data_IF_930788629620
#
_entry.id   IF_930788629620
#
_cell.length_a   1.000
_cell.length_b   1.000
_cell.length_c   1.000
_cell.angle_alpha   90.00
_cell.angle_beta   90.00
_cell.angle_gamma   90.00
#
_symmetry.space_group_name_H-M   'P 1'
#
loop_
_entity.id
_entity.type
_entity.pdbx_description
1 polymer ?
#
# COMPACT_ATOMS: atom_id res chain seq x y z
N UNK A 1 -21.68 2.82 18.92
CA UNK A 1 -21.63 1.16 18.10
C UNK A 1 -19.66 0.64 17.63
N UNK A 2 -19.38 -0.21 17.89
CA UNK A 2 -18.20 -0.40 18.05
C UNK A 2 -17.82 -1.15 17.12
N UNK A 3 -17.52 -0.18 15.89
CA UNK A 3 -16.66 -0.35 14.88
C UNK A 3 -15.57 -0.74 14.46
N UNK A 4 -14.83 -0.88 15.48
CA UNK A 4 -13.21 -1.44 15.71
C UNK A 4 -13.55 -3.10 16.21
N UNK A 5 -14.52 -3.40 16.69
CA UNK A 5 -14.82 -4.82 16.96
C UNK A 5 -15.98 -5.01 16.15
N UNK A 6 -16.62 -4.41 14.65
CA UNK A 6 -17.17 -5.31 13.73
C UNK A 6 -16.46 -4.49 12.65
N UNK A 7 -14.74 -4.02 12.76
CA UNK A 7 -14.19 -4.67 11.73
C UNK A 7 -12.97 -5.62 12.12
N UNK A 8 -12.95 -6.15 13.40
CA UNK A 8 -12.97 -6.83 14.10
C UNK A 8 -13.20 -8.52 13.85
N UNK A 9 -14.47 -8.44 13.50
CA UNK A 9 -15.68 -9.55 13.79
C UNK A 9 -15.76 -9.57 12.11
N UNK A 10 -15.62 -8.89 11.32
CA UNK A 10 -15.51 -9.06 9.59
C UNK A 10 -14.05 -9.64 9.41
N UNK A 11 -12.86 -9.23 9.72
CA UNK A 11 -11.87 -9.84 10.14
C UNK A 11 -11.79 -11.29 10.55
N UNK A 12 -12.44 -11.19 11.45
CA UNK A 12 -12.39 -12.90 11.92
C UNK A 12 -12.95 -13.69 11.43
N UNK A 13 -14.05 -13.55 10.23
CA UNK A 13 -14.92 -13.98 9.89
C UNK A 13 -13.88 -14.02 8.15
N UNK A 14 -12.87 -13.28 7.66
CA UNK A 14 -12.18 -13.13 6.77
C UNK A 14 -11.20 -14.09 6.83
N UNK A 15 -10.41 -14.58 8.36
CA UNK A 15 -9.22 -14.46 8.77
C UNK A 15 -9.76 -16.98 8.79
N UNK A 16 -10.87 -16.78 9.02
CA UNK A 16 -11.30 -18.31 8.76
C UNK A 16 -11.93 -18.92 7.55
N UNK A 17 -12.25 -17.95 6.54
CA UNK A 17 -12.71 -18.03 5.60
C UNK A 17 -10.96 -17.93 4.33
N UNK A 18 -10.57 -18.16 4.96
CA UNK A 18 -8.93 -18.15 4.34
C UNK A 18 -8.47 -19.61 4.35
N UNK A 19 -8.77 -20.13 5.41
CA UNK A 19 -8.51 -21.51 5.78
C UNK A 19 -8.96 -22.28 3.80
N UNK A 20 -7.81 -21.78 2.95
CA UNK A 20 -8.09 -22.99 2.16
C UNK A 20 -8.86 -24.17 1.48
N UNK A 21 -10.07 -23.76 1.14
CA UNK A 21 -10.61 -24.89 0.44
C UNK A 21 -9.68 -25.28 -0.57
N UNK A 22 -9.48 -26.52 -0.70
CA UNK A 22 -8.42 -27.04 -1.96
C UNK A 22 -9.83 -27.65 -3.04
N UNK A 23 -9.66 -25.92 -3.74
CA UNK A 23 -10.88 -26.71 -5.53
C UNK A 23 -9.81 -27.58 -6.24
N UNK A 24 -10.68 -28.68 -6.74
CA UNK A 24 -10.43 -29.46 -7.34
C UNK A 24 -9.52 -29.85 -8.53
N UNK A 25 -9.10 -30.21 -8.85
CA UNK A 25 -8.57 -30.13 -10.33
C UNK A 25 -9.47 -30.30 -11.18
N UNK A 26 -9.19 -29.32 -12.67
CA UNK A 26 -9.75 -29.43 -14.01
C UNK A 26 -8.52 -29.48 -14.64
N UNK A 27 -8.16 -30.45 -14.80
CA UNK A 27 -7.08 -30.54 -16.21
C UNK A 27 -7.36 -29.76 -17.44
N UNK A 28 -6.53 -28.86 -17.44
CA UNK A 28 -5.42 -28.50 -19.04
C UNK A 28 -5.75 -27.04 -18.90
N UNK A 29 -3.91 -27.13 -18.78
CA UNK A 29 -3.33 -26.48 -19.65
C UNK A 29 -1.64 -26.16 -18.86
N UNK A 30 -0.63 -26.97 -19.57
CA UNK A 30 0.39 -27.38 -19.02
C UNK A 30 1.82 -26.40 -19.48
N UNK A 31 2.32 -25.99 -18.38
CA UNK A 31 3.46 -25.11 -19.15
C UNK A 31 3.40 -23.62 -19.20
N UNK A 32 3.05 -22.69 -17.81
CA UNK A 32 3.88 -21.71 -17.04
C UNK A 32 4.12 -21.59 -15.45
N UNK A 33 5.29 -21.76 -15.20
CA UNK A 33 5.64 -21.39 -14.22
C UNK A 33 4.42 -20.31 -13.24
N UNK A 34 3.52 -20.95 -12.37
CA UNK A 34 2.54 -19.72 -11.15
C UNK A 34 3.42 -18.40 -10.79
N UNK A 35 3.53 -17.83 -11.38
CA UNK A 35 4.19 -16.29 -11.27
C UNK A 35 3.14 -15.97 -10.68
N UNK A 36 3.02 -15.48 -9.06
CA UNK A 36 2.27 -15.24 -8.35
C UNK A 36 2.00 -13.40 -8.86
N UNK A 37 0.94 -13.08 -9.43
CA UNK A 37 0.60 -11.55 -9.49
C UNK A 37 0.93 -10.45 -8.64
N UNK A 38 1.47 -9.28 -9.47
CA UNK A 38 2.17 -7.98 -8.64
C UNK A 38 1.09 -8.16 -7.70
N UNK A 39 -0.29 -7.80 -7.33
CA UNK A 39 -1.25 -7.78 -6.08
C UNK A 39 -0.75 -9.29 -4.94
N UNK A 40 -0.63 -10.39 -5.24
CA UNK A 40 -0.63 -11.27 -4.57
C UNK A 40 1.11 -11.06 -3.95
N UNK A 41 1.80 -10.67 -4.75
CA UNK A 41 3.07 -10.63 -4.06
C UNK A 41 3.39 -9.54 -3.03
N UNK A 42 2.30 -8.05 -3.54
CA UNK A 42 2.21 -7.37 -2.40
C UNK A 42 1.66 -7.53 -1.46
N UNK A 43 0.51 -8.26 -1.27
CA UNK A 43 -0.12 -8.93 -0.23
C UNK A 43 0.79 -9.91 0.83
N UNK A 44 1.51 -10.66 0.18
CA UNK A 44 2.44 -11.40 0.70
C UNK A 44 3.50 -10.84 1.37
N UNK A 45 3.98 -9.54 0.83
CA UNK A 45 5.06 -8.75 1.56
C UNK A 45 4.49 -7.94 2.82
N UNK A 46 3.11 -7.55 2.79
CA UNK A 46 2.83 -6.97 3.79
C UNK A 46 1.61 -7.56 4.98
N UNK A 47 2.07 -8.83 4.73
CA UNK A 47 1.52 -10.18 5.68
C UNK A 47 2.95 -10.54 6.23
N UNK A 48 3.68 -11.14 5.69
CA UNK A 48 5.16 -11.21 6.18
C UNK A 48 5.72 -10.22 6.77
N UNK A 49 5.75 -8.93 6.59
CA UNK A 49 6.30 -7.91 7.19
C UNK A 49 5.72 -7.35 8.48
N UNK A 50 6.49 -8.15 10.02
CA UNK A 50 5.63 -7.47 10.93
C UNK A 50 6.72 -5.86 11.56
N UNK A 51 7.69 -5.66 10.99
CA UNK A 51 7.93 -4.32 11.25
C UNK A 51 8.48 -3.58 10.36
N UNK A 52 8.97 -2.42 10.39
CA UNK A 52 9.75 -1.41 9.23
C UNK A 52 11.13 -2.35 8.86
N UNK A 53 11.14 -1.59 7.45
CA UNK A 53 12.61 -2.16 6.78
C UNK A 53 13.24 -0.92 7.02
N UNK A 54 14.25 -1.19 7.59
CA UNK A 54 15.01 0.11 7.08
C UNK A 54 16.09 0.33 6.70
N UNK A 55 16.04 1.67 5.94
CA UNK A 55 16.28 1.46 4.41
C UNK A 55 17.95 2.51 5.02
N UNK A 56 19.29 2.55 4.43
CA UNK A 56 20.54 3.11 4.36
C UNK A 56 20.53 4.10 3.23
N UNK A 57 19.33 3.84 2.25
CA UNK A 57 19.14 4.68 0.81
C UNK A 57 19.00 6.25 1.45
N UNK A 58 19.73 6.82 0.54
CA UNK A 58 18.88 8.64 0.40
C UNK A 58 18.01 8.71 0.01
N UNK A 59 17.16 9.65 0.90
CA UNK A 59 15.67 9.97 0.39
C UNK A 59 16.30 11.71 -0.74
N UNK A 60 15.60 11.40 -1.93
CA UNK A 60 15.27 12.31 -3.09
C UNK A 60 14.09 13.28 -2.75
N UNK A 61 14.41 14.36 -2.59
CA UNK A 61 12.88 15.43 -2.37
C UNK A 61 12.93 16.25 -3.10
N UNK A 62 12.29 16.10 -4.16
CA UNK A 62 11.88 17.40 -5.37
C UNK A 62 10.35 18.03 -4.66
N UNK A 63 10.20 19.41 -4.70
CA UNK A 63 9.38 19.99 -4.20
C UNK A 63 9.04 20.85 -5.44
N UNK A 64 7.41 21.06 -5.08
CA UNK A 64 6.64 21.94 -6.03
C UNK A 64 7.67 23.27 -6.71
N UNK A 65 7.86 23.63 -5.01
CA UNK A 65 8.34 25.14 -5.04
C UNK A 65 10.03 24.72 -4.68
N UNK A 66 10.83 24.87 -5.17
CA UNK A 66 12.52 24.87 -4.80
C UNK A 66 12.67 25.70 -3.93
N UNK A 67 12.23 26.71 -3.52
CA UNK A 67 12.76 27.89 -2.74
C UNK A 67 12.01 27.61 -0.67
N UNK A 68 11.09 26.95 -0.89
CA UNK A 68 10.49 26.42 -0.25
C UNK A 68 11.18 25.43 0.83
N UNK A 69 11.64 26.10 1.78
CA UNK A 69 11.90 25.07 2.89
C UNK A 69 11.85 23.59 3.22
N UNK A 70 13.12 22.70 3.17
CA UNK A 70 12.81 21.72 3.81
C UNK A 70 12.47 21.26 4.79
N UNK A 71 11.46 20.69 5.42
CA UNK A 71 10.96 20.25 6.79
C UNK A 71 11.17 18.86 6.70
N UNK A 72 11.90 18.29 7.73
CA UNK A 72 11.90 17.01 8.45
C UNK A 72 11.26 16.98 10.06
N UNK A 73 10.44 16.29 10.33
CA UNK A 73 10.57 15.99 11.49
C UNK A 73 10.94 14.51 12.04
N UNK A 74 11.57 14.46 13.57
CA UNK A 74 11.85 13.31 14.09
C UNK A 74 11.29 12.99 14.96
N UNK A 75 9.64 13.64 15.65
CA UNK A 75 9.08 13.21 16.58
C UNK A 75 7.55 13.11 16.47
N UNK A 76 6.59 12.56 16.28
CA UNK A 76 5.39 12.96 16.03
C UNK A 76 4.89 14.15 16.61
N UNK A 77 5.25 14.10 17.67
CA UNK A 77 4.59 15.35 18.48
C UNK A 77 4.68 16.38 17.74
N UNK A 78 6.01 16.96 16.78
CA UNK A 78 6.14 17.77 16.10
C UNK A 78 4.92 18.02 15.07
N UNK A 79 4.18 16.88 14.70
CA UNK A 79 3.29 17.21 13.61
C UNK A 79 1.59 17.64 14.11
N UNK A 80 1.37 17.87 15.04
CA UNK A 80 0.78 19.04 16.40
C UNK A 80 -0.75 18.57 15.87
N UNK A 81 -0.58 16.74 15.58
CA UNK A 81 -1.60 15.85 15.67
C UNK A 81 -2.66 16.24 16.80
N UNK A 82 -4.34 15.34 16.40
CA UNK A 82 -5.38 15.66 17.31
C UNK A 82 -4.41 14.53 18.72
N UNK A 83 -4.31 14.74 19.98
CA UNK A 83 -4.19 14.15 20.81
C UNK A 83 -4.59 12.29 20.68
N UNK A 84 -6.01 12.07 19.85
CA UNK A 84 -6.50 10.82 20.13
C UNK A 84 -5.74 10.07 18.77
N UNK A 85 -5.49 10.73 17.55
CA UNK A 85 -4.84 10.26 16.69
C UNK A 85 -3.08 10.01 17.34
N UNK A 86 -3.10 11.07 17.62
CA UNK A 86 -1.21 10.56 18.63
C UNK A 86 -1.12 8.92 19.07
N UNK A 87 -2.29 9.08 20.17
CA UNK A 87 -2.75 7.76 21.21
C UNK A 87 -2.82 6.66 19.84
N UNK A 88 -3.23 6.55 19.19
CA UNK A 88 -3.60 5.83 17.93
C UNK A 88 -2.36 4.57 17.37
N UNK A 89 -1.69 6.13 17.14
CA UNK A 89 0.02 6.03 16.73
C UNK A 89 0.79 5.27 17.63
N UNK A 90 0.69 5.45 18.99
CA UNK A 90 1.63 4.80 19.77
C UNK A 90 1.04 3.80 20.32
N UNK A 91 -0.36 3.21 20.52
CA UNK A 91 -0.84 1.94 20.24
C UNK A 91 -0.64 0.79 19.22
N UNK A 92 -0.73 1.47 17.98
CA UNK A 92 -0.01 0.97 17.15
C UNK A 92 1.72 0.52 16.96
N UNK A 93 2.56 0.74 18.35
CA UNK A 93 3.82 0.67 18.48
C UNK A 93 4.74 1.74 17.94
N UNK A 94 4.34 2.44 16.87
CA UNK A 94 5.03 3.69 16.46
C UNK A 94 5.59 4.62 17.30
N UNK A 95 6.39 4.51 17.33
CA UNK A 95 7.51 5.17 18.60
C UNK A 95 8.13 6.25 17.97
N UNK A 96 8.50 6.87 16.62
CA UNK A 96 9.00 7.55 16.07
C UNK A 96 8.87 7.64 14.17
N UNK A 97 8.69 8.31 13.60
CA UNK A 97 8.51 8.40 12.39
C UNK A 97 9.86 7.63 11.61
N UNK A 98 9.45 7.18 10.15
CA UNK A 98 10.28 5.94 9.42
C UNK A 98 11.02 7.75 8.64
N UNK A 99 12.00 6.89 7.82
CA UNK A 99 12.95 8.02 7.58
C UNK A 99 11.71 8.62 6.45
N UNK A 100 11.10 8.05 5.93
CA UNK A 100 10.52 8.26 4.85
C UNK A 100 8.90 9.49 5.27
N UNK A 101 8.34 8.88 6.60
CA UNK A 101 7.74 9.71 7.19
C UNK A 101 8.23 10.54 7.55
N UNK A 102 9.36 10.93 8.13
CA UNK A 102 9.82 12.00 8.72
C UNK A 102 9.80 13.26 7.53
N UNK A 103 10.00 13.43 6.47
CA UNK A 103 10.17 13.87 5.20
C UNK A 103 8.68 14.18 4.34
N UNK A 104 8.10 13.11 4.57
CA UNK A 104 6.45 13.05 4.00
C UNK A 104 5.41 13.88 4.72
N UNK A 105 5.15 13.18 5.96
CA UNK A 105 4.33 13.94 7.05
C UNK A 105 4.16 15.58 7.15
N UNK A 106 5.40 16.52 7.13
CA UNK A 106 5.13 17.63 7.27
C UNK A 106 4.78 18.01 5.98
N UNK A 107 4.72 17.71 4.51
CA UNK A 107 4.15 17.83 3.37
C UNK A 107 2.69 17.55 3.17
N UNK A 108 2.36 16.03 3.92
CA UNK A 108 0.67 15.34 3.75
C UNK A 108 -0.13 16.18 4.69
N UNK A 109 1.04 16.88 6.17
CA UNK A 109 0.06 17.83 6.88
C UNK A 109 -0.03 19.56 6.53
N UNK A 110 0.83 19.51 5.40
CA UNK A 110 1.04 20.90 5.41
C UNK A 110 -0.39 21.85 5.17
N UNK A 111 -0.70 22.80 5.45
CA UNK A 111 -1.77 24.08 5.17
C UNK A 111 -1.15 24.86 4.39
N UNK A 112 -1.51 25.24 3.35
CA UNK A 112 -2.76 24.73 2.40
C UNK A 112 -2.15 23.26 2.02
N UNK A 113 -2.99 22.52 1.44
CA UNK A 113 -3.05 21.34 1.02
C UNK A 113 -1.69 20.83 0.38
N UNK A 114 -1.32 19.95 -0.13
CA UNK A 114 0.07 19.46 -0.68
C UNK A 114 -0.35 18.41 -1.40
N UNK A 115 0.08 18.15 -2.54
CA UNK A 115 -0.18 17.05 -3.35
C UNK A 115 1.36 16.48 -3.41
N UNK A 116 0.91 15.08 -3.66
CA UNK A 116 2.52 14.22 -3.37
C UNK A 116 2.15 12.88 -4.40
N UNK A 117 3.44 12.47 -4.85
CA UNK A 117 3.76 11.47 -5.45
C UNK A 117 4.96 11.13 -4.32
N UNK A 118 4.97 9.68 -3.50
CA UNK A 118 6.02 9.00 -2.80
C UNK A 118 6.21 7.64 -3.15
N UNK A 119 7.41 7.57 -3.11
CA UNK A 119 8.37 6.01 -3.42
C UNK A 119 8.97 5.92 -2.63
N UNK A 120 8.29 4.32 -2.36
CA UNK A 120 9.88 3.75 -1.50
C UNK A 120 9.70 2.08 -1.45
N UNK A 121 10.41 1.11 -0.78
CA UNK A 121 9.89 0.04 -1.27
C UNK A 121 8.85 -0.16 -0.08
N UNK A 122 8.14 -1.09 -0.02
CA UNK A 122 6.97 -2.01 0.51
C UNK A 122 7.53 -2.46 1.96
N UNK A 123 7.06 -1.92 3.38
CA UNK A 123 7.45 -1.68 4.88
C UNK A 123 8.86 -0.76 5.19
N UNK A 124 8.65 0.33 4.29
CA UNK A 124 8.93 1.72 4.94
C UNK A 124 8.26 2.77 5.81
N UNK A 125 6.98 2.05 5.89
CA UNK A 125 5.48 3.00 6.50
C UNK A 125 4.96 4.06 5.91
N UNK A 126 4.75 3.70 4.18
CA UNK A 126 4.29 4.15 3.24
C UNK A 126 2.29 4.72 3.70
N UNK A 127 1.66 3.68 4.13
CA UNK A 127 0.64 3.16 4.33
C UNK A 127 -0.01 4.03 5.59
N UNK A 128 0.91 3.93 6.86
CA UNK A 128 0.91 4.82 8.36
C UNK A 128 1.05 5.96 7.54
N UNK A 129 1.87 6.76 6.61
CA UNK A 129 1.92 7.74 6.17
C UNK A 129 0.79 8.82 5.80
N UNK A 130 0.48 7.85 4.63
CA UNK A 130 -0.95 8.21 3.96
C UNK A 130 -2.19 8.32 4.84
N UNK A 131 -2.37 7.25 5.96
CA UNK A 131 -3.44 7.11 6.42
C UNK A 131 -3.46 8.02 7.86
N UNK A 132 -2.29 8.65 8.19
CA UNK A 132 -2.18 9.86 9.21
C UNK A 132 -2.80 11.02 8.31
N UNK A 133 -2.57 10.93 6.97
CA UNK A 133 -2.76 12.27 6.39
C UNK A 133 -4.39 12.06 6.21
N UNK A 134 -5.46 11.07 5.85
CA UNK A 134 -6.60 10.69 5.67
C UNK A 134 -7.47 11.08 6.97
N UNK A 135 -6.41 10.78 7.91
CA UNK A 135 -7.59 10.68 9.61
C UNK A 135 -7.19 12.11 9.54
N UNK A 136 -6.05 13.26 9.67
CA UNK A 136 -6.12 14.78 10.33
C UNK A 136 -6.97 15.37 9.15
N UNK A 137 -7.20 15.18 8.21
CA UNK A 137 -8.34 16.11 7.18
C UNK A 137 -9.47 15.72 6.81
N UNK A 138 -10.23 15.01 8.01
CA UNK A 138 -11.47 14.44 8.75
C UNK A 138 -12.27 15.73 9.10
N UNK A 139 -13.04 16.19 8.91
CA UNK A 139 -14.08 17.03 9.88
C UNK A 139 -15.07 15.99 10.16
N UNK A 140 -15.50 16.18 11.31
CA UNK A 140 -16.29 14.80 11.94
C UNK A 140 -17.87 15.38 11.98
N UNK A 141 -17.63 17.00 11.92
CA UNK A 141 -18.74 17.72 11.86
C UNK A 141 -19.85 17.63 10.52
N UNK A 142 -19.26 16.74 9.58
CA UNK A 142 -20.00 16.73 8.07
C UNK A 142 -19.88 15.69 8.01
N UNK A 143 -21.48 14.85 8.04
CA UNK A 143 -21.69 13.26 7.90
C UNK A 143 -21.90 13.16 6.21
N UNK A 144 -21.07 13.05 5.60
CA UNK A 144 -20.40 12.66 4.12
C UNK A 144 -19.11 12.27 3.96
N UNK A 145 -18.62 11.57 2.55
CA UNK A 145 -17.70 11.12 2.41
C UNK A 145 -16.66 12.39 1.79
N UNK A 146 -15.66 12.37 2.83
CA UNK A 146 -14.20 13.53 2.91
C UNK A 146 -12.77 12.76 2.03
N UNK A 147 -12.86 11.63 2.28
CA UNK A 147 -11.50 10.85 1.99
C UNK A 147 -11.48 9.17 1.18
N UNK A 148 -11.22 9.30 -0.06
CA UNK A 148 -11.35 8.36 -0.82
C UNK A 148 -10.09 8.05 -1.14
N UNK A 149 -9.58 6.58 -0.50
CA UNK A 149 -8.64 5.98 -0.92
C UNK A 149 -8.78 4.75 -1.53
N UNK A 150 -8.35 4.46 -3.06
CA UNK A 150 -8.11 3.25 -3.97
C UNK A 150 -6.96 2.56 -3.97
N UNK A 151 -7.22 1.32 -3.37
CA UNK A 151 -6.57 0.20 -3.46
C UNK A 151 -6.83 -0.87 -4.50
N UNK A 152 -5.38 -1.94 -4.92
CA UNK A 152 -5.86 -2.40 -6.13
C UNK A 152 -6.94 -3.91 -6.24
N UNK A 153 -6.81 -4.36 -5.09
CA UNK A 153 -7.32 -5.40 -4.63
C UNK A 153 -8.13 -5.15 -3.51
N UNK A 154 -9.03 -5.92 -2.91
CA UNK A 154 -9.90 -6.28 -2.15
C UNK A 154 -9.28 -6.89 -0.92
N UNK A 155 -8.27 -7.20 -1.07
CA UNK A 155 -7.61 -8.03 0.31
C UNK A 155 -6.58 -6.32 0.86
N UNK A 156 -5.86 -5.92 0.03
CA UNK A 156 -4.80 -4.54 0.17
C UNK A 156 -5.66 -3.38 0.40
N UNK A 157 -7.08 -3.45 0.01
CA UNK A 157 -7.92 -2.41 0.69
C UNK A 157 -8.42 -2.80 2.13
N UNK A 158 -8.65 -3.89 2.79
CA UNK A 158 -9.08 -4.85 3.67
C UNK A 158 -7.58 -3.86 4.76
N UNK A 159 -6.58 -4.52 4.18
CA UNK A 159 -5.67 -4.10 5.27
C UNK A 159 -4.95 -2.61 5.33
N UNK A 160 -5.20 -1.87 4.23
CA UNK A 160 -5.28 -0.59 4.94
C UNK A 160 -6.20 0.11 5.83
N UNK A 161 -8.06 -0.21 5.26
CA UNK A 161 -8.75 -0.23 6.42
C UNK A 161 -8.86 -0.39 7.72
N UNK A 162 -7.77 -1.40 7.69
CA UNK A 162 -7.39 -2.38 9.34
C UNK A 162 -6.38 -0.74 10.07
N UNK A 163 -5.20 -0.48 8.83
CA UNK A 163 -4.28 0.53 9.69
C UNK A 163 -4.93 1.70 9.87
N UNK A 164 -6.11 2.18 8.97
CA UNK A 164 -6.78 3.58 9.24
C UNK A 164 -8.00 3.16 10.59
N UNK A 165 -8.19 1.70 10.70
CA UNK A 165 -8.94 1.62 12.15
C UNK A 165 -8.32 1.73 13.29
N UNK A 166 -7.02 0.81 13.43
CA UNK A 166 -6.63 0.87 14.17
C UNK A 166 -5.57 2.02 15.24
N UNK A 167 -5.24 2.89 13.61
CA UNK A 167 -4.76 4.62 14.34
C UNK A 167 -6.10 5.38 14.54
N UNK A 168 -7.29 5.18 14.06
CA UNK A 168 -8.47 5.90 14.58
C UNK A 168 -9.12 5.20 15.58
N UNK A 169 -8.37 4.21 16.54
CA UNK A 169 -9.40 3.81 17.52
C UNK A 169 -10.06 4.55 18.75
N UNK A 170 -9.19 5.65 19.09
CA UNK A 170 -9.25 6.65 19.96
C UNK A 170 -10.28 7.92 19.62
N UNK A 171 -10.95 7.67 17.74
CA UNK A 171 -11.62 8.79 17.29
C UNK A 171 -12.90 8.38 17.07
N UNK A 172 -13.69 7.81 17.92
CA UNK A 172 -15.24 7.35 17.94
C UNK A 172 -15.90 7.88 16.85
N UNK A 173 -15.38 9.10 16.15
CA UNK A 173 -16.77 10.02 16.09
C UNK A 173 -16.43 9.93 14.19
N UNK A 174 -14.71 9.17 14.01
CA UNK A 174 -14.60 9.00 11.94
C UNK A 174 -15.07 7.61 12.08
N UNK A 175 -15.61 7.93 10.95
CA UNK A 175 -16.38 6.42 10.18
C UNK A 175 -15.67 6.19 9.04
N UNK A 176 -15.34 4.93 8.85
CA UNK A 176 -14.67 4.53 7.56
C UNK A 176 -15.86 3.29 6.97
N UNK A 177 -15.35 2.98 5.83
CA UNK A 177 -16.54 2.12 4.43
C UNK A 177 -15.96 1.79 3.62
N UNK A 178 -16.24 0.51 3.67
CA UNK A 178 -15.46 -0.15 2.31
C UNK A 178 -16.28 -0.26 0.73
N UNK A 179 -15.76 0.10 0.25
CA UNK A 179 -16.15 0.09 -1.82
C UNK A 179 -15.34 -1.08 -2.01
N UNK A 180 -15.82 -1.61 -2.28
CA UNK A 180 -15.16 -3.32 -2.45
C UNK A 180 -16.14 -4.46 -2.74
N UNK A 181 -15.31 -5.68 -3.68
CA UNK A 181 -16.86 -6.87 -3.78
C UNK A 181 -17.26 -7.34 -2.59
N UNK A 182 -18.79 -7.37 -2.77
CA UNK A 182 -19.63 -8.25 -1.70
C UNK A 182 -20.09 -7.08 -0.88
N UNK A 183 -19.60 -5.87 -1.08
CA UNK A 183 -20.15 -4.55 -0.16
C UNK A 183 -21.45 -3.99 -0.68
N UNK A 184 -22.57 -4.46 -0.49
CA UNK A 184 -24.00 -3.47 -1.04
C UNK A 184 -24.71 -2.73 -0.04
N UNK A 185 -25.16 -1.53 -0.94
CA UNK A 185 -25.46 0.16 -0.12
C UNK A 185 -26.98 0.02 -1.06
N UNK A 186 -28.15 0.05 -0.17
CA UNK A 186 -29.62 0.63 -0.62
C UNK A 186 -29.40 1.54 -1.63
N UNK A 187 -30.27 1.38 -2.54
CA UNK A 187 -30.37 2.79 -3.34
C UNK A 187 -31.21 3.81 -2.67
N UNK A 188 -30.64 4.92 -2.55
CA UNK A 188 -31.03 5.78 -2.29
C UNK A 188 -30.41 6.16 -0.74
N UNK A 189 -29.23 5.53 -0.63
CA UNK A 189 -29.04 5.61 1.09
C UNK A 189 -28.05 6.73 1.11
N UNK A 190 -27.53 7.68 1.89
CA UNK A 190 -27.03 8.96 1.74
C UNK A 190 -25.50 8.09 3.01
N UNK A 191 -24.30 7.98 2.62
CA UNK A 191 -23.44 7.57 3.25
C UNK A 191 -23.55 8.48 4.19
N UNK A 192 -23.32 8.11 5.42
CA UNK A 192 -22.46 9.48 6.86
C UNK A 192 -21.22 9.06 6.93
N UNK A 193 -20.35 8.26 6.39
CA UNK A 193 -18.70 7.50 6.65
C UNK A 193 -18.34 8.63 6.00
N UNK A 194 -17.20 9.14 6.31
CA UNK A 194 -16.10 10.23 6.06
C UNK A 194 -15.07 9.38 5.23
N UNK A 195 -14.44 8.49 5.82
CA UNK A 195 -13.54 8.00 4.57
C UNK A 195 -13.93 6.59 3.84
N UNK A 196 -13.91 6.35 2.24
CA UNK A 196 -14.04 5.15 1.50
C UNK A 196 -12.71 4.88 1.23
N UNK A 197 -12.55 3.64 1.37
CA UNK A 197 -11.40 2.68 1.12
C UNK A 197 -12.10 1.46 0.10
N UNK A 198 -11.63 1.22 -1.64
CA UNK A 198 -12.38 0.37 -1.92
C UNK A 198 -11.44 0.38 -3.35
N UNK A 199 -12.07 -1.03 -3.80
CA UNK A 199 -11.29 -1.23 -5.01
C UNK A 199 -12.05 0.24 -6.69
N UNK A 200 -10.78 0.36 -7.41
CA UNK A 200 -11.72 1.00 -8.23
C UNK A 200 -12.73 1.08 -9.03
N UNK A 201 -12.96 -0.18 -9.74
CA UNK A 201 -14.42 -0.31 -10.01
C UNK A 201 -15.53 -0.39 -9.02
N UNK A 202 -15.28 -0.88 -8.09
CA UNK A 202 -16.48 -0.69 -7.18
C UNK A 202 -16.88 0.86 -6.27
N UNK A 203 -15.47 1.63 -6.46
CA UNK A 203 -15.61 3.07 -5.86
C UNK A 203 -16.94 3.77 -7.08
N UNK A 204 -16.25 3.61 -8.47
CA UNK A 204 -16.69 4.41 -9.67
C UNK A 204 -17.88 3.70 -9.72
N UNK A 205 -18.34 2.60 -9.47
CA UNK A 205 -19.82 2.42 -9.49
C UNK A 205 -20.89 3.49 -8.37
N UNK A 206 -20.21 3.29 -7.17
CA UNK A 206 -20.85 4.07 -6.14
C UNK A 206 -20.97 5.29 -6.06
N UNK A 207 -19.78 5.54 -7.05
CA UNK A 207 -20.01 7.19 -7.64
C UNK A 207 -20.50 7.70 -8.63
N UNK A 208 -20.68 7.12 -9.72
CA UNK A 208 -21.45 7.34 -10.85
C UNK A 208 -22.27 6.69 -11.08
N UNK A 209 -22.67 5.11 -11.07
CA UNK A 209 -24.06 4.72 -11.40
C UNK A 209 -25.18 4.72 -10.12
N UNK A 210 -24.30 4.61 -8.97
CA UNK A 210 -25.20 4.66 -7.93
C UNK A 210 -25.65 5.98 -7.39
N UNK A 211 -24.41 6.59 -7.23
CA UNK A 211 -24.07 8.11 -6.83
C UNK A 211 -24.31 8.16 -5.34
N UNK A 212 -23.96 7.06 -4.80
CA UNK A 212 -23.81 6.92 -3.13
C UNK A 212 -22.30 8.01 -2.63
N UNK A 213 -21.81 8.68 -3.50
CA UNK A 213 -20.48 9.42 -3.02
C UNK A 213 -20.81 10.28 -4.33
N UNK A 214 -20.49 11.62 -3.59
CA UNK A 214 -20.56 13.28 -3.75
C UNK A 214 -18.83 12.89 -4.42
N UNK A 215 -17.72 12.59 -5.38
CA UNK A 215 -16.56 13.04 -5.68
C UNK A 215 -16.15 14.78 -5.64
N UNK A 216 -17.04 15.89 -5.85
CA UNK A 216 -16.56 16.68 -5.63
C UNK A 216 -16.52 17.37 -4.31
N UNK A 217 -16.74 17.08 -3.34
CA UNK A 217 -16.68 17.00 -1.74
C UNK A 217 -15.76 16.24 -1.20
N UNK A 218 -14.79 15.02 -2.01
CA UNK A 218 -13.53 14.40 -1.61
C UNK A 218 -12.49 15.54 -1.81
N UNK A 219 -11.85 15.88 -0.80
CA UNK A 219 -10.60 16.70 0.02
C UNK A 219 -9.22 16.32 -0.18
N UNK A 220 -9.52 14.86 -0.32
CA UNK A 220 -8.46 14.23 0.38
C UNK A 220 -8.33 12.65 -1.29
N UNK A 221 -7.34 12.56 -1.81
CA UNK A 221 -7.48 10.93 -2.85
C UNK A 221 -6.04 10.49 -2.55
N UNK A 222 -6.66 9.04 -2.43
CA UNK A 222 -5.17 8.46 -2.16
C UNK A 222 -5.34 7.32 -3.35
N UNK A 223 -4.15 6.96 -3.86
CA UNK A 223 -3.66 6.15 -4.41
C UNK A 223 -2.71 5.20 -4.10
N UNK A 224 -3.04 3.74 -3.12
CA UNK A 224 -2.06 2.92 -2.96
C UNK A 224 -1.54 2.11 -3.58
N UNK A 225 -0.46 1.40 -3.87
CA UNK A 225 0.10 0.50 -4.13
C UNK A 225 -0.12 0.75 -6.02
N UNK A 226 0.46 1.61 -6.81
CA UNK A 226 -0.06 2.20 -7.85
C UNK A 226 0.71 1.64 -9.17
N UNK A 227 1.89 0.44 -8.97
CA UNK A 227 2.53 -0.14 -9.88
C UNK A 227 2.03 -1.27 -9.50
N UNK A 228 1.29 -1.55 -8.94
CA UNK A 228 -0.12 -2.96 -8.99
C UNK A 228 -1.47 -2.65 -9.70
N UNK A 229 -2.02 -1.17 -9.27
CA UNK A 229 -2.77 -0.88 -9.71
C UNK A 229 -2.68 -0.42 -11.66
N UNK A 230 -1.62 0.03 -12.30
CA UNK A 230 -1.74 0.24 -13.41
C UNK A 230 -1.65 -1.27 -14.25
N UNK A 231 -0.68 -2.31 -13.29
CA UNK A 231 -1.02 -3.30 -14.22
C UNK A 231 -1.89 -4.15 -14.09
N UNK A 232 -2.86 -3.90 -13.48
CA UNK A 232 -4.72 -4.38 -12.97
C UNK A 232 -5.42 -4.30 -14.24
N UNK A 233 -5.57 -4.68 -14.96
CA UNK A 233 -6.39 -4.53 -16.45
C UNK A 233 -7.65 -3.96 -16.09
N UNK A 234 -7.59 -2.73 -16.67
CA UNK A 234 -8.53 -1.74 -16.49
C UNK A 234 -8.88 -0.64 -15.42
N UNK A 235 -7.82 -1.18 -14.01
CA UNK A 235 -7.53 0.02 -13.23
C UNK A 235 -7.21 1.33 -13.34
N UNK A 236 -6.05 1.23 -14.33
CA UNK A 236 -6.15 2.55 -14.80
C UNK A 236 -7.29 3.59 -15.89
N UNK A 237 -8.01 3.06 -16.12
CA UNK A 237 -9.04 3.92 -16.85
C UNK A 237 -9.84 4.09 -16.11
N UNK A 238 -9.83 3.26 -14.74
CA UNK A 238 -11.00 3.62 -13.47
C UNK A 238 -10.88 4.74 -12.88
N UNK A 239 -9.13 4.51 -12.33
CA UNK A 239 -8.85 5.86 -11.85
C UNK A 239 -9.02 7.08 -12.71
N UNK A 240 -8.65 6.86 -13.27
CA UNK A 240 -8.54 8.28 -14.81
C UNK A 240 -9.99 8.96 -14.60
N UNK A 241 -10.96 8.18 -14.78
CA UNK A 241 -12.57 8.36 -14.28
C UNK A 241 -12.74 8.68 -12.98
N UNK A 242 -12.35 8.50 -12.12
CA UNK A 242 -12.51 8.85 -10.67
C UNK A 242 -12.15 9.94 -10.69
N UNK A 243 -10.52 10.32 -10.63
CA UNK A 243 -9.93 11.67 -10.68
C UNK A 243 -10.66 13.00 -11.19
N UNK A 244 -10.89 12.51 -12.41
CA UNK A 244 -11.70 13.53 -13.41
C UNK A 244 -12.74 14.70 -12.79
N UNK A 245 -13.46 13.46 -12.05
CA UNK A 245 -14.40 14.11 -11.21
C UNK A 245 -14.63 14.60 -9.83
N UNK A 246 -13.25 14.66 -9.39
CA UNK A 246 -12.60 15.26 -8.14
C UNK A 246 -12.43 16.91 -8.23
N UNK A 247 -12.87 17.65 -7.27
CA UNK A 247 -12.17 18.99 -7.36
C UNK A 247 -10.65 19.30 -7.26
N UNK A 248 -10.59 20.40 -7.99
CA UNK A 248 -8.97 20.94 -8.37
C UNK A 248 -8.31 21.23 -6.44
N UNK A 249 -8.87 21.61 -5.88
CA UNK A 249 -9.00 21.52 -4.35
C UNK A 249 -8.72 20.27 -3.81
N UNK A 250 -8.90 19.03 -4.44
CA UNK A 250 -8.76 18.23 -3.69
C UNK A 250 -6.95 17.56 -3.07
N UNK A 251 -6.97 17.52 -2.22
CA UNK A 251 -5.65 16.69 -2.00
C UNK A 251 -4.98 15.50 -2.68
N UNK A 252 -4.04 15.21 -3.84
CA UNK A 252 -3.87 14.12 -4.43
C UNK A 252 -2.30 13.55 -4.09
N UNK A 253 -2.65 12.21 -3.41
CA UNK A 253 -1.90 11.24 -2.97
C UNK A 253 -1.24 10.35 -3.57
N UNK A 254 -0.32 9.97 -4.21
CA UNK A 254 0.22 8.79 -5.30
C UNK A 254 1.29 7.98 -3.99
N UNK A 255 1.11 6.72 -3.90
CA UNK A 255 2.23 5.81 -3.44
C UNK A 255 2.30 4.80 -4.18
N UNK A 256 3.56 4.44 -4.40
CA UNK A 256 4.21 3.11 -5.26
C UNK A 256 5.53 2.83 -5.13
N UNK A 257 5.57 1.60 -4.72
CA UNK A 257 6.83 0.59 -4.69
C UNK A 257 8.36 0.98 -5.65
N UNK A 258 7.58 0.46 -7.27
CA UNK A 258 8.12 1.21 -8.48
C UNK A 258 7.88 2.04 -9.12
N UNK A 259 8.75 3.09 -9.93
CA UNK A 259 8.62 3.96 -10.76
C UNK A 259 9.05 4.05 -11.97
N UNK A 260 8.77 2.90 -12.54
CA UNK A 260 9.12 2.76 -13.95
C UNK A 260 8.21 3.71 -14.96
N UNK A 261 8.29 3.80 -15.99
CA UNK A 261 8.11 4.98 -17.02
C UNK A 261 6.57 4.74 -17.31
N UNK A 262 5.65 3.90 -17.44
CA UNK A 262 4.32 4.05 -17.03
C UNK A 262 3.43 4.11 -15.67
N UNK A 263 4.19 4.14 -14.84
CA UNK A 263 4.25 4.65 -13.40
C UNK A 263 3.88 5.61 -12.91
N UNK A 264 5.21 6.57 -13.64
CA UNK A 264 5.20 7.99 -13.65
C UNK A 264 4.64 8.51 -13.92
N UNK A 265 4.11 8.50 -15.90
CA UNK A 265 3.51 8.64 -16.78
C UNK A 265 2.06 8.87 -16.02
N UNK A 266 1.60 7.90 -15.15
CA UNK A 266 0.08 7.83 -14.88
C UNK A 266 0.29 8.58 -13.40
N UNK A 267 1.20 8.94 -13.00
CA UNK A 267 1.62 9.53 -11.52
C UNK A 267 1.42 11.11 -12.01
N UNK A 268 2.11 10.96 -12.97
CA UNK A 268 1.77 12.90 -13.36
C UNK A 268 0.59 12.87 -14.10
N UNK A 269 -0.12 12.18 -14.92
CA UNK A 269 -1.57 12.95 -14.76
C UNK A 269 -2.64 12.56 -13.91
N UNK A 270 -2.50 11.94 -13.04
CA UNK A 270 -3.18 11.34 -11.45
C UNK A 270 -2.86 13.23 -10.58
N UNK A 271 -1.57 13.44 -10.34
CA UNK A 271 -1.48 13.96 -9.17
C UNK A 271 -0.74 15.47 -9.86
N UNK A 272 -1.10 16.49 -10.16
CA UNK A 272 -0.36 17.67 -10.98
C UNK A 272 0.12 18.66 -9.57
N UNK A 273 1.43 19.02 -10.43
CA UNK A 273 2.13 20.00 -9.34
C UNK A 273 2.61 19.25 -7.96
N UNK A 274 2.44 18.25 -8.25
CA UNK A 274 3.55 17.59 -6.84
C UNK A 274 4.33 17.33 -6.17
N UNK A 275 4.67 17.79 -4.89
CA UNK A 275 6.19 17.29 -4.46
C UNK A 275 6.39 15.64 -4.24
N UNK A 276 7.56 15.22 -4.93
CA UNK A 276 7.77 14.06 -5.59
C UNK A 276 9.05 13.71 -4.19
N UNK A 277 8.94 12.70 -3.57
CA UNK A 277 9.71 11.77 -2.31
C UNK A 277 9.77 10.84 -3.46
N UNK A 278 11.33 10.48 -3.54
CA UNK A 278 11.99 8.74 -3.83
C UNK A 278 12.88 8.70 -2.84
N UNK A 279 12.71 7.10 -2.54
CA UNK A 279 14.56 6.65 -1.94
C UNK A 279 14.81 6.42 -2.98
N UNK A 280 16.68 7.02 -3.29
CA UNK A 280 17.31 6.38 -4.62
C UNK A 280 17.25 5.12 -4.70
N UNK A 281 17.60 4.94 -6.11
CA UNK A 281 17.42 3.15 -6.25
C UNK A 281 18.77 3.51 -5.67
N UNK A 282 19.18 1.99 -4.92
CA UNK A 282 20.78 1.25 -5.55
C UNK A 282 20.82 1.57 -6.74
N UNK A 283 22.27 2.04 -7.07
CA UNK A 283 22.55 1.06 -8.52
C UNK A 283 22.73 -0.08 -7.31
N UNK A 284 22.50 -1.81 -7.63
CA UNK A 284 22.66 -2.49 -6.78
C UNK A 284 24.03 -3.15 -7.32
N UNK A 285 25.08 -2.09 -6.57
CA UNK A 285 26.32 -2.86 -6.64
C UNK A 285 26.43 -3.95 -6.15
N UNK A 286 26.58 -5.19 -6.68
CA UNK A 286 26.90 -6.31 -5.97
C UNK A 286 28.40 -6.57 -5.81
N UNK A 287 28.98 -5.64 -5.32
CA UNK A 287 30.44 -5.48 -4.92
C UNK A 287 30.36 -6.35 -3.38
N UNK A 288 29.24 -6.32 -3.02
CA UNK A 288 29.19 -7.30 -1.55
C UNK A 288 28.98 -8.86 -1.81
N UNK A 289 28.31 -8.65 -3.20
CA UNK A 289 27.66 -10.02 -3.58
C UNK A 289 28.53 -11.05 -4.61
N UNK A 290 29.56 -11.83 -4.23
CA UNK A 290 30.56 -12.37 -5.26
C UNK A 290 29.35 -13.42 -5.71
N UNK A 291 29.10 -13.33 -7.09
CA UNK A 291 28.38 -14.05 -7.90
C UNK A 291 29.13 -15.34 -8.58
N UNK A 292 29.43 -16.32 -9.08
CA UNK A 292 29.58 -17.47 -9.43
C UNK A 292 28.18 -18.25 -10.04
N UNK A 293 29.01 -19.20 -10.74
CA UNK A 293 27.74 -20.01 -12.13
C UNK A 293 29.06 -21.78 -11.89
N UNK A 294 28.44 -22.69 -12.16
CA UNK A 294 28.77 -23.83 -11.97
C UNK A 294 28.21 -24.44 -13.37
N UNK A 295 28.97 -24.84 -14.44
CA UNK A 295 28.17 -25.60 -15.36
C UNK A 295 28.05 -26.86 -15.18
N UNK A 296 26.67 -27.21 -15.42
CA UNK A 296 26.58 -28.92 -15.42
C UNK A 296 25.85 -29.33 -16.68
N UNK A 297 26.09 -30.86 -17.22
CA UNK A 297 25.66 -31.23 -18.55
C UNK A 297 24.49 -32.02 -17.94
N UNK A 298 23.98 -32.05 -16.64
CA UNK A 298 23.33 -32.70 -16.46
C UNK A 298 22.26 -32.18 -15.19
N UNK A 299 20.89 -32.56 -14.59
CA UNK A 299 20.29 -32.48 -13.35
C UNK A 299 21.05 -33.07 -12.50
N UNK A 300 21.52 -34.12 -11.80
CA UNK A 300 22.29 -34.98 -11.32
C UNK A 300 23.80 -34.56 -11.21
N UNK A 301 23.93 -33.79 -12.36
CA UNK A 301 25.34 -33.29 -12.00
C UNK A 301 25.09 -31.43 -11.40
N UNK A 302 23.82 -31.12 -11.27
CA UNK A 302 23.47 -29.45 -10.59
C UNK A 302 23.08 -30.14 -9.20
N UNK A 303 22.58 -31.34 -9.37
CA UNK A 303 22.44 -31.81 -7.87
C UNK A 303 23.45 -31.93 -6.80
N UNK A 304 24.01 -32.66 -7.65
CA UNK A 304 25.72 -32.80 -6.80
C UNK A 304 26.21 -31.72 -6.55
N UNK A 305 26.32 -31.11 -7.39
CA UNK A 305 27.41 -29.58 -7.33
C UNK A 305 26.14 -28.36 -6.16
N UNK A 306 25.55 -28.88 -5.77
CA UNK A 306 24.30 -28.22 -4.86
C UNK A 306 25.10 -29.11 -3.49
N UNK A 307 25.19 -30.16 -3.64
CA UNK A 307 25.41 -31.29 -2.11
C UNK A 307 26.83 -30.80 -1.95
N UNK A 308 27.75 -30.43 -2.57
CA UNK A 308 29.45 -30.26 -2.68
C UNK A 308 29.14 -28.82 -2.15
N UNK A 309 28.39 -28.53 -2.13
CA UNK A 309 28.23 -26.66 -2.11
C UNK A 309 28.34 -26.75 -0.57
N UNK A 310 27.07 -26.99 -0.36
CA UNK A 310 26.60 -27.80 1.23
C UNK A 310 27.50 -28.21 2.23
N UNK A 311 28.41 -28.97 1.98
CA UNK A 311 29.24 -30.08 2.32
C UNK A 311 30.54 -29.49 2.80
N UNK A 312 30.85 -28.40 1.71
CA UNK A 312 31.84 -27.16 1.28
C UNK A 312 32.64 -25.67 2.41
N UNK A 313 31.07 -25.35 2.73
CA UNK A 313 30.96 -23.85 2.90
C UNK A 313 30.01 -24.06 4.14
N UNK A 314 30.30 -23.60 5.34
CA UNK A 314 29.38 -23.25 6.35
C UNK A 314 28.49 -22.79 6.13
N UNK A 315 26.93 -22.98 5.50
CA UNK A 315 26.03 -22.05 5.29
C UNK A 315 25.20 -21.95 6.31
N UNK A 316 24.63 -20.98 6.49
CA UNK A 316 23.41 -20.50 7.98
C UNK A 316 22.22 -20.61 6.98
N UNK A 317 22.02 -20.05 5.87
CA UNK A 317 20.70 -19.87 5.39
C UNK A 317 20.57 -20.05 4.24
N UNK A 318 20.17 -20.42 3.20
CA UNK A 318 20.32 -20.13 1.89
C UNK A 318 18.94 -20.42 0.89
N UNK A 319 18.73 -20.00 0.00
CA UNK A 319 17.14 -19.95 -0.81
C UNK A 319 18.03 -20.34 -2.14
N UNK A 320 17.09 -21.68 -2.67
CA UNK A 320 17.08 -22.31 -4.07
C UNK A 320 15.97 -21.69 -4.63
N UNK A 321 16.21 -20.95 -5.62
CA UNK A 321 15.15 -21.05 -6.81
C UNK A 321 15.54 -21.80 -8.03
N UNK A 322 13.85 -22.74 -8.15
CA UNK A 322 13.90 -23.47 -9.12
C UNK A 322 12.83 -22.95 -10.24
N UNK A 323 13.16 -23.64 -11.54
CA UNK A 323 12.21 -23.78 -12.61
C UNK A 323 10.55 -23.87 -12.38
N UNK A 324 10.73 -24.73 -11.57
CA UNK A 324 9.49 -25.90 -11.69
C UNK A 324 9.33 -25.64 -10.06
N UNK A 325 8.22 -25.43 -9.47
CA UNK A 325 7.67 -25.47 -8.30
C UNK A 325 8.05 -26.75 -6.90
N UNK A 326 9.19 -26.53 -6.76
CA UNK A 326 9.29 -27.22 -5.47
C UNK A 326 10.17 -26.38 -4.50
N UNK A 327 10.04 -25.76 -3.29
CA UNK A 327 10.38 -24.51 -2.17
C UNK A 327 10.95 -26.20 -0.84
N UNK A 328 12.37 -26.61 -1.22
CA UNK A 328 12.76 -27.31 -0.05
C UNK A 328 13.26 -25.98 1.02
N UNK A 329 12.62 -25.62 2.36
CA UNK A 329 13.61 -25.32 3.36
C UNK A 329 14.45 -26.29 3.76
N UNK A 330 15.12 -25.90 3.68
CA UNK A 330 16.47 -27.27 4.85
C UNK A 330 16.75 -26.32 6.54
N UNK A 331 16.44 -26.74 7.44
CA UNK A 331 16.83 -26.08 8.56
C UNK A 331 17.61 -26.92 9.14
N UNK A 332 19.11 -26.88 9.38
CA UNK A 332 20.12 -27.36 10.26
C UNK A 332 19.73 -27.79 11.89
#
# INVERSE_FOLDING_TARGET
MDWAKKAEDQVSKLVSNLEIEKKGETKDDADAPDVASPAETSLLLKIIRKGLVESKLDLEVQRQDPSSPLYSVKTFEKLHLKPEILKGIYNMGFNAPSKIQENALPILLADPPQNMIAQSQSGTGKTAAFVLAMLSRVDTKLDYPQVLCLSPTYELAIQTGEAAARMAQFCPDIKLKFAVRGEEVAPGTKLTDHIIIGTPGKVLDWALKYRFIDLKKIRVFVLDEADVMIATQGHHDQCIRIHKQLSPKCQMLFFSATYDKEVMEFAEHIVPEANIIRLRREQESLDNIKQYYVKCNSEEEKYQAIQNIYGSITIGQAIIFCHVSIVHLFKN
#
